data_IF_707840720509
#
_entry.id   IF_707840720509
#
_cell.length_a   1.000
_cell.length_b   1.000
_cell.length_c   1.000
_cell.angle_alpha   90.00
_cell.angle_beta   90.00
_cell.angle_gamma   90.00
#
_symmetry.space_group_name_H-M   'P 1'
#
loop_
_entity.id
_entity.type
_entity.pdbx_description
1 polymer ?
#
# COMPACT_ATOMS: atom_id res chain seq x y z
N UNK A 1 -5.03 -20.56 -45.76
CA UNK A 1 -5.01 -19.66 -44.88
C UNK A 1 -3.79 -18.60 -45.66
N UNK A 2 -3.60 -17.44 -45.72
CA UNK A 2 -2.34 -16.84 -46.58
C UNK A 2 -1.65 -16.32 -45.37
N UNK A 3 -0.56 -15.88 -45.12
CA UNK A 3 0.82 -15.34 -43.78
C UNK A 3 0.00 -13.63 -43.98
N UNK A 4 -0.64 -13.33 -44.79
CA UNK A 4 -0.89 -11.88 -44.45
C UNK A 4 -2.46 -11.86 -43.94
N UNK A 5 -3.44 -13.03 -44.06
CA UNK A 5 -4.58 -13.30 -43.02
C UNK A 5 -4.11 -13.38 -41.82
N UNK A 6 -3.79 -14.10 -41.44
CA UNK A 6 -2.99 -15.00 -39.98
C UNK A 6 -2.73 -13.08 -39.54
N UNK A 7 -1.70 -12.43 -40.21
CA UNK A 7 -0.68 -11.11 -39.36
C UNK A 7 -2.00 -10.26 -39.39
N UNK A 8 -2.74 -10.42 -39.96
CA UNK A 8 -3.94 -9.11 -39.80
C UNK A 8 -5.01 -9.42 -38.71
N UNK A 9 -5.25 -10.92 -38.44
CA UNK A 9 -5.89 -11.33 -37.04
C UNK A 9 -5.51 -11.05 -36.02
N UNK A 10 -3.69 -11.44 -36.00
CA UNK A 10 -3.41 -11.11 -34.83
C UNK A 10 -2.75 -9.78 -34.49
N UNK A 11 -2.47 -8.99 -35.11
CA UNK A 11 -2.71 -7.48 -35.00
C UNK A 11 -3.47 -6.60 -34.14
N UNK A 12 -4.89 -7.20 -33.86
CA UNK A 12 -6.50 -6.74 -33.13
C UNK A 12 -5.92 -7.52 -31.62
N UNK A 13 -4.93 -8.11 -31.26
CA UNK A 13 -4.69 -8.71 -29.88
C UNK A 13 -3.35 -8.32 -29.49
N UNK A 14 -2.39 -8.31 -30.38
CA UNK A 14 -0.34 -8.04 -29.73
C UNK A 14 -0.30 -7.15 -29.13
N UNK A 15 -1.18 -5.70 -28.49
CA UNK A 15 -1.17 -5.47 -27.14
C UNK A 15 -0.99 -6.11 -25.92
N UNK A 16 -2.58 -6.88 -26.13
CA UNK A 16 -3.22 -7.70 -24.76
C UNK A 16 -1.91 -8.72 -24.55
N UNK A 17 -1.59 -9.71 -25.94
CA UNK A 17 -0.85 -10.51 -25.12
C UNK A 17 0.85 -10.14 -25.09
N UNK A 18 1.27 -8.77 -25.49
CA UNK A 18 2.45 -8.57 -25.63
C UNK A 18 2.68 -7.97 -24.24
N UNK A 19 1.49 -7.29 -23.31
CA UNK A 19 1.13 -7.20 -21.93
C UNK A 19 1.41 -8.19 -21.09
N UNK A 20 0.73 -9.51 -21.80
CA UNK A 20 0.69 -10.26 -20.88
C UNK A 20 2.04 -11.25 -20.20
N UNK A 21 2.57 -11.43 -21.72
CA UNK A 21 4.35 -11.77 -21.28
C UNK A 21 5.04 -10.92 -20.77
N UNK A 22 5.02 -9.42 -20.57
CA UNK A 22 5.55 -8.73 -19.40
C UNK A 22 4.91 -9.36 -18.29
N UNK A 23 3.92 -9.21 -17.77
CA UNK A 23 3.03 -9.42 -16.95
C UNK A 23 3.63 -10.91 -16.27
N UNK A 24 4.16 -11.41 -16.89
CA UNK A 24 4.33 -13.06 -16.47
C UNK A 24 6.21 -12.98 -16.29
N UNK A 25 6.43 -12.38 -17.42
CA UNK A 25 7.97 -12.08 -17.14
C UNK A 25 8.35 -11.25 -15.64
N UNK A 26 7.59 -10.46 -15.17
CA UNK A 26 7.48 -9.54 -14.18
C UNK A 26 7.20 -10.91 -12.94
N UNK A 27 6.06 -11.17 -12.85
CA UNK A 27 6.13 -12.47 -12.08
C UNK A 27 7.32 -13.15 -11.73
N UNK A 28 7.92 -13.85 -12.75
CA UNK A 28 8.84 -14.98 -12.72
C UNK A 28 10.22 -14.27 -12.10
N UNK A 29 10.56 -12.51 -12.35
CA UNK A 29 11.71 -11.78 -11.96
C UNK A 29 11.47 -11.28 -10.50
N UNK A 30 10.04 -11.44 -10.53
CA UNK A 30 9.56 -10.68 -8.57
C UNK A 30 9.69 -11.92 -7.74
N UNK A 31 9.65 -13.43 -8.31
CA UNK A 31 9.81 -14.45 -7.65
C UNK A 31 11.34 -14.90 -7.03
N UNK A 32 12.11 -14.51 -8.17
CA UNK A 32 13.97 -14.45 -8.17
C UNK A 32 14.29 -13.49 -6.87
N UNK A 33 13.42 -12.33 -7.46
CA UNK A 33 14.24 -11.12 -6.55
C UNK A 33 13.80 -11.57 -5.12
N UNK A 34 12.54 -11.80 -4.80
CA UNK A 34 11.88 -12.41 -3.83
C UNK A 34 13.00 -13.29 -2.63
N UNK A 35 13.08 -14.37 -3.79
CA UNK A 35 14.14 -15.43 -3.02
C UNK A 35 15.46 -15.02 -2.62
N UNK A 36 16.16 -14.07 -3.65
CA UNK A 36 17.65 -13.78 -3.84
C UNK A 36 17.79 -12.70 -2.64
N UNK A 37 16.31 -11.63 -2.47
CA UNK A 37 16.69 -10.51 -1.35
C UNK A 37 16.04 -10.55 -0.32
N UNK A 38 15.77 -11.78 0.08
CA UNK A 38 14.88 -12.24 1.31
C UNK A 38 15.29 -11.53 2.47
N UNK A 39 16.63 -11.68 2.62
CA UNK A 39 17.35 -11.14 3.89
C UNK A 39 17.49 -9.41 3.61
N UNK A 40 17.26 -8.82 2.57
CA UNK A 40 17.53 -7.90 2.12
C UNK A 40 16.15 -6.65 2.31
N UNK A 41 14.81 -8.06 2.02
CA UNK A 41 13.99 -7.39 1.84
C UNK A 41 13.10 -7.45 3.51
N UNK A 42 13.44 -8.56 4.26
CA UNK A 42 12.92 -8.37 6.12
C UNK A 42 13.57 -7.35 6.77
N UNK A 43 15.12 -6.76 6.28
CA UNK A 43 15.65 -5.84 6.53
C UNK A 43 15.12 -4.83 6.68
N UNK A 44 14.83 -4.53 5.06
CA UNK A 44 14.01 -2.98 5.18
C UNK A 44 12.69 -2.89 5.20
N UNK A 45 11.97 -3.86 5.53
CA UNK A 45 10.67 -3.98 6.23
C UNK A 45 11.04 -4.00 7.62
N UNK A 46 12.06 -4.51 8.17
CA UNK A 46 12.55 -4.18 9.91
C UNK A 46 12.77 -2.72 10.20
N UNK A 47 13.67 -2.12 9.34
CA UNK A 47 14.15 -0.66 8.98
C UNK A 47 12.51 0.49 8.85
N UNK A 48 11.82 -0.19 8.23
CA UNK A 48 10.27 0.68 8.32
C UNK A 48 9.59 0.50 8.92
N UNK A 49 9.32 -0.41 9.85
CA UNK A 49 8.75 -0.62 11.05
C UNK A 49 9.29 0.05 12.32
N UNK A 50 10.65 -0.62 12.39
CA UNK A 50 11.16 0.58 13.42
C UNK A 50 10.96 2.28 13.43
N UNK A 51 10.81 2.99 12.10
CA UNK A 51 10.67 4.32 11.67
C UNK A 51 9.47 4.47 11.68
N UNK A 52 8.46 3.50 11.52
CA UNK A 52 6.96 4.31 12.11
C UNK A 52 6.75 4.27 13.75
N UNK A 53 7.32 3.15 14.65
CA UNK A 53 7.25 3.01 15.88
C UNK A 53 7.98 4.97 16.38
N UNK A 54 9.17 5.17 16.22
CA UNK A 54 9.78 6.26 16.18
C UNK A 54 9.21 7.63 16.05
N UNK A 55 8.43 7.12 14.84
CA UNK A 55 7.21 8.78 14.59
C UNK A 55 5.88 8.82 15.66
N UNK A 56 5.78 7.13 15.80
CA UNK A 56 4.29 7.66 16.88
C UNK A 56 4.37 7.90 18.46
N UNK A 57 6.12 7.72 19.02
CA UNK A 57 6.75 7.67 20.01
C UNK A 57 6.95 9.33 20.52
N UNK A 58 7.59 10.23 18.97
CA UNK A 58 8.03 11.51 18.89
C UNK A 58 6.64 12.48 19.12
N UNK A 59 5.80 11.87 18.60
CA UNK A 59 4.60 12.74 18.38
C UNK A 59 3.91 12.86 19.94
N UNK A 60 3.87 11.41 20.91
CA UNK A 60 3.07 11.37 21.79
C UNK A 60 4.01 12.06 22.94
N UNK A 61 5.35 12.23 23.16
CA UNK A 61 6.41 12.76 23.48
C UNK A 61 6.25 14.58 23.71
N UNK A 62 5.83 14.96 22.44
CA UNK A 62 6.38 16.59 22.57
C UNK A 62 5.00 17.54 23.06
N UNK A 63 2.98 16.10 23.14
CA UNK A 63 2.16 16.68 23.50
C UNK A 63 2.00 16.82 25.26
N UNK A 64 2.57 16.47 26.41
CA UNK A 64 2.55 16.80 27.62
C UNK A 64 2.63 17.96 28.40
N UNK A 65 3.82 19.26 27.84
CA UNK A 65 4.31 20.43 27.96
C UNK A 65 3.03 21.71 28.76
N UNK A 66 1.81 21.88 27.94
CA UNK A 66 0.72 22.72 28.27
C UNK A 66 -0.62 22.69 28.54
N UNK A 67 -0.82 21.91 29.38
CA UNK A 67 -2.42 22.46 30.08
C UNK A 67 -2.06 22.00 31.51
N UNK A 68 -1.17 22.88 32.20
CA UNK A 68 -1.73 23.55 33.72
C UNK A 68 -1.93 24.59 33.64
N UNK A 69 -3.34 24.35 33.75
CA UNK A 69 -4.21 25.71 34.61
C UNK A 69 -4.83 26.62 33.33
N UNK A 70 -6.36 26.24 33.10
CA UNK A 70 -7.45 27.30 33.17
C UNK A 70 -8.74 26.42 33.60
N UNK A 71 -9.25 26.20 34.13
CA UNK A 71 -10.39 25.98 34.76
C UNK A 71 -11.67 26.94 34.68
N UNK A 72 -11.90 27.20 33.32
CA UNK A 72 -12.73 28.17 33.09
C UNK A 72 -14.37 27.48 32.73
N UNK A 73 -15.52 27.04 33.98
CA UNK A 73 -16.41 27.28 33.42
C UNK A 73 -17.55 27.87 32.09
N UNK A 74 -17.63 26.96 31.24
CA UNK A 74 -18.49 27.33 30.80
C UNK A 74 -19.77 26.75 30.20
N UNK A 75 -21.09 27.12 30.33
CA UNK A 75 -22.32 26.20 30.23
C UNK A 75 -22.67 26.27 29.30
N UNK A 76 -24.10 25.33 28.91
CA UNK A 76 -24.88 24.93 28.11
C UNK A 76 -25.32 26.05 27.50
N UNK A 77 -25.55 25.65 26.03
CA UNK A 77 -26.82 26.30 25.10
C UNK A 77 -26.67 25.78 23.50
N UNK A 78 -27.65 24.55 22.90
CA UNK A 78 -28.26 24.30 22.01
C UNK A 78 -27.93 25.63 20.41
N UNK A 79 -28.13 24.79 19.40
CA UNK A 79 -28.43 24.63 18.13
C UNK A 79 -28.03 24.11 17.42
N UNK A 80 -28.21 23.03 16.45
CA UNK A 80 -28.94 23.02 15.29
C UNK A 80 -28.84 24.10 13.87
N UNK A 81 -29.00 23.50 12.91
CA UNK A 81 -28.29 24.54 11.93
C UNK A 81 -27.50 24.56 10.66
N UNK A 82 -26.92 23.75 9.62
CA UNK A 82 -26.34 24.53 8.54
C UNK A 82 -25.40 25.11 8.10
N UNK A 83 -24.55 24.75 7.64
CA UNK A 83 -24.06 25.62 6.15
C UNK A 83 -22.85 25.36 5.97
N UNK A 84 -22.58 24.80 4.60
CA UNK A 84 -21.68 24.80 3.67
C UNK A 84 -20.69 26.29 3.40
N UNK A 85 -19.27 26.26 3.16
CA UNK A 85 -18.47 27.07 2.28
C UNK A 85 -17.10 26.57 2.66
N UNK A 86 -16.88 26.49 1.58
CA UNK A 86 -15.56 27.08 0.53
C UNK A 86 -14.25 28.18 1.05
N UNK A 87 -13.24 27.68 0.66
CA UNK A 87 -12.14 28.58 0.33
C UNK A 87 -11.29 29.24 1.06
N UNK A 88 -10.11 29.13 1.39
CA UNK A 88 -9.33 30.18 0.93
C UNK A 88 -8.37 30.89 2.09
N UNK A 89 -6.60 30.81 1.63
CA UNK A 89 -6.02 32.31 2.50
C UNK A 89 -5.82 31.78 3.49
N UNK A 90 -4.85 32.05 4.56
CA UNK A 90 -3.47 32.84 4.00
C UNK A 90 -2.91 32.79 5.23
N UNK A 91 -1.54 33.09 5.61
CA UNK A 91 -0.23 32.98 6.46
C UNK A 91 -0.71 33.44 7.85
N UNK A 92 -0.13 33.36 8.86
CA UNK A 92 0.25 34.41 9.89
C UNK A 92 1.58 33.38 11.11
N UNK A 93 2.66 34.61 10.37
CA UNK A 93 3.79 34.07 10.79
C UNK A 93 4.01 34.76 12.60
N UNK A 94 3.81 33.57 13.49
CA UNK A 94 4.42 34.40 15.17
C UNK A 94 5.20 34.08 15.63
N UNK A 95 6.24 35.32 15.73
CA UNK A 95 7.22 35.58 16.62
C UNK A 95 7.16 35.97 17.78
N UNK A 96 7.97 35.79 18.89
CA UNK A 96 8.05 35.98 20.00
C UNK A 96 7.50 35.30 20.92
N UNK A 97 8.33 35.28 22.43
CA UNK A 97 8.37 35.35 23.14
C UNK A 97 9.81 34.78 23.61
N UNK A 98 10.86 35.29 23.82
CA UNK A 98 11.62 35.19 25.30
C UNK A 98 11.25 35.64 26.81
N UNK A 99 11.47 34.75 27.19
CA UNK A 99 11.10 35.08 28.74
C UNK A 99 12.49 34.45 29.99
N UNK A 100 13.47 35.03 30.17
CA UNK A 100 14.37 34.86 31.20
C UNK A 100 13.75 34.72 32.64
N UNK A 101 13.42 33.70 32.84
CA UNK A 101 13.80 33.66 34.41
C UNK A 101 14.58 32.68 35.21
N UNK A 102 15.48 32.97 35.67
CA UNK A 102 16.53 33.02 36.78
C UNK A 102 15.53 32.25 38.22
N UNK A 103 15.36 30.94 38.13
CA UNK A 103 14.98 30.47 39.51
C UNK A 103 16.11 29.71 40.27
N UNK A 104 17.28 30.16 40.90
CA UNK A 104 18.14 29.52 41.79
C UNK A 104 17.11 28.55 42.70
N UNK A 105 17.04 27.59 42.82
CA UNK A 105 16.71 26.78 44.15
C UNK A 105 18.01 25.89 44.21
N UNK A 106 19.06 26.13 44.98
CA UNK A 106 19.79 25.14 45.79
C UNK A 106 18.96 24.62 46.79
N UNK A 107 18.64 23.34 46.51
CA UNK A 107 17.81 22.27 47.58
C UNK A 107 18.86 21.41 47.74
N UNK A 108 19.28 21.19 48.62
CA UNK A 108 20.28 19.57 48.85
C UNK A 108 19.03 18.72 49.06
N UNK A 109 19.37 17.62 48.47
CA UNK A 109 18.37 16.57 48.72
C UNK A 109 19.51 15.41 48.50
N UNK A 110 20.18 14.85 49.38
CA UNK A 110 21.63 14.43 49.48
C UNK A 110 20.56 12.91 50.43
N UNK A 111 20.61 11.36 49.59
CA UNK A 111 20.26 10.58 50.25
C UNK A 111 19.62 9.55 49.99
N UNK A 112 18.50 9.85 48.83
CA UNK A 112 17.70 8.69 48.87
C UNK A 112 17.22 8.54 47.38
N UNK A 113 18.52 8.96 46.07
CA UNK A 113 17.76 8.96 44.50
C UNK A 113 18.68 7.65 44.67
N UNK A 114 19.79 6.92 45.20
CA UNK A 114 20.73 6.19 44.08
C UNK A 114 19.58 4.68 44.20
N UNK A 115 18.61 4.33 45.00
CA UNK A 115 18.30 3.19 45.13
C UNK A 115 17.12 2.92 43.24
N UNK A 116 16.21 4.25 43.42
CA UNK A 116 15.10 4.47 42.68
C UNK A 116 15.76 4.66 41.10
N UNK A 117 16.94 4.84 40.86
CA UNK A 117 17.72 5.01 39.22
C UNK A 117 18.23 3.77 39.29
N UNK A 118 18.32 2.79 40.37
CA UNK A 118 19.03 1.54 39.76
C UNK A 118 17.67 0.76 39.50
N UNK A 119 16.75 0.93 40.10
CA UNK A 119 14.89 0.41 40.01
C UNK A 119 14.91 0.66 38.80
N UNK A 120 15.45 1.73 38.13
CA UNK A 120 14.31 2.39 36.83
C UNK A 120 15.51 2.07 35.48
N UNK A 121 17.06 1.96 35.74
CA UNK A 121 17.73 0.87 34.90
C UNK A 121 17.38 -0.34 34.54
N UNK A 122 17.24 -1.47 35.71
CA UNK A 122 16.72 -2.54 35.93
C UNK A 122 15.19 -2.87 34.90
N UNK A 123 14.09 -1.92 35.22
CA UNK A 123 13.17 -1.46 34.43
C UNK A 123 13.12 -1.51 32.97
N UNK A 124 14.11 -0.79 32.62
CA UNK A 124 14.53 0.12 31.31
C UNK A 124 15.24 -1.18 30.41
N UNK A 125 16.09 -1.62 31.21
CA UNK A 125 16.51 -2.92 30.46
C UNK A 125 15.99 -4.10 30.39
N UNK A 126 15.21 -4.32 31.13
CA UNK A 126 14.05 -5.62 30.78
C UNK A 126 13.09 -5.49 29.99
N UNK A 127 12.19 -3.66 29.64
CA UNK A 127 11.88 -3.27 28.52
C UNK A 127 12.26 -3.63 27.64
N UNK A 128 13.68 -3.26 27.33
CA UNK A 128 14.82 -3.40 26.26
C UNK A 128 14.86 -4.80 25.51
N UNK A 129 14.86 -5.43 26.73
CA UNK A 129 15.10 -7.05 26.70
C UNK A 129 13.37 -7.33 25.54
N UNK A 130 12.63 -7.87 26.54
CA UNK A 130 11.14 -7.60 26.30
C UNK A 130 11.02 -7.07 24.45
N UNK A 131 11.34 -5.67 24.34
CA UNK A 131 11.27 -5.42 23.19
C UNK A 131 11.94 -6.03 22.18
N UNK A 132 13.13 -6.59 22.71
CA UNK A 132 14.28 -7.12 21.51
C UNK A 132 13.65 -8.70 21.52
N UNK A 133 12.95 -9.30 22.21
CA UNK A 133 12.68 -10.94 21.79
C UNK A 133 11.02 -10.19 21.24
N UNK A 134 10.32 -9.74 21.88
CA UNK A 134 9.29 -9.62 20.99
C UNK A 134 9.44 -9.07 19.51
N UNK A 135 10.77 -8.19 18.79
CA UNK A 135 11.14 -7.71 17.42
C UNK A 135 11.84 -9.12 17.20
N UNK A 136 12.55 -10.25 18.09
CA UNK A 136 12.69 -11.19 17.05
C UNK A 136 11.71 -12.31 16.70
N UNK A 137 10.52 -12.51 17.16
CA UNK A 137 9.09 -12.45 16.39
C UNK A 137 8.73 -12.36 15.74
N UNK A 138 8.71 -12.36 14.33
CA UNK A 138 7.74 -11.75 13.27
C UNK A 138 6.83 -11.44 13.41
N UNK A 139 6.75 -9.71 14.12
CA UNK A 139 5.36 -8.89 14.02
C UNK A 139 4.26 -9.37 13.51
N UNK A 140 2.80 -9.38 13.49
CA UNK A 140 2.23 -9.84 12.38
C UNK A 140 1.84 -9.24 11.24
N UNK A 141 2.07 -7.65 10.89
CA UNK A 141 2.46 -6.54 10.17
C UNK A 141 3.58 -7.16 9.16
N UNK A 142 4.49 -7.73 9.52
CA UNK A 142 5.86 -8.19 9.05
C UNK A 142 4.96 -9.21 8.30
N UNK A 143 4.59 -10.06 8.86
CA UNK A 143 4.48 -11.81 8.27
C UNK A 143 2.84 -11.09 7.18
N UNK A 144 2.35 -10.46 7.25
CA UNK A 144 0.92 -9.66 6.75
C UNK A 144 2.17 -8.88 5.02
N UNK A 145 2.88 -8.07 5.82
CA UNK A 145 3.74 -7.97 4.28
C UNK A 145 4.74 -8.74 3.44
N UNK A 146 4.60 -9.59 3.82
CA UNK A 146 5.54 -11.01 3.03
C UNK A 146 4.57 -11.67 2.32
N UNK A 147 2.65 -11.57 2.86
CA UNK A 147 1.96 -12.41 2.29
C UNK A 147 1.55 -11.65 0.83
N UNK A 148 1.38 -10.49 1.22
CA UNK A 148 0.98 -9.09 0.26
C UNK A 148 1.98 -8.93 -1.30
N UNK A 149 3.52 -9.16 -0.54
CA UNK A 149 4.44 -9.32 -1.63
C UNK A 149 4.26 -10.79 -2.09
N UNK A 150 4.30 -11.66 -1.76
CA UNK A 150 4.17 -13.25 -2.48
C UNK A 150 2.77 -13.03 -3.07
N UNK A 151 1.55 -12.60 -2.58
CA UNK A 151 0.47 -12.59 -3.42
C UNK A 151 0.90 -11.68 -5.00
N UNK A 152 1.33 -10.39 -5.12
CA UNK A 152 1.98 -9.64 -6.02
C UNK A 152 2.50 -10.78 -7.08
N UNK A 153 3.39 -12.19 -6.34
CA UNK A 153 3.76 -12.79 -7.53
C UNK A 153 3.05 -13.39 -8.03
N UNK A 154 1.75 -14.54 -7.30
CA UNK A 154 0.64 -15.02 -7.51
C UNK A 154 0.44 -14.74 -8.53
N UNK A 155 -0.37 -13.35 -8.59
CA UNK A 155 -1.56 -12.38 -9.33
C UNK A 155 -0.57 -11.93 -10.67
N UNK A 156 0.41 -12.24 -10.55
CA UNK A 156 1.40 -11.82 -12.01
C UNK A 156 1.30 -12.74 -12.82
N UNK A 157 1.67 -14.25 -12.57
CA UNK A 157 1.80 -15.25 -13.20
C UNK A 157 0.01 -15.95 -13.49
N UNK A 158 -1.32 -15.61 -12.54
CA UNK A 158 -1.80 -16.28 -12.98
C UNK A 158 -2.73 -15.29 -13.73
N UNK A 159 -2.40 -14.02 -13.59
CA UNK A 159 -2.97 -12.74 -15.00
C UNK A 159 -2.24 -12.56 -16.36
N UNK A 160 -0.81 -12.79 -15.91
CA UNK A 160 -0.11 -12.87 -17.64
C UNK A 160 -0.72 -14.10 -18.57
N UNK A 161 -0.60 -15.68 -17.59
CA UNK A 161 -1.57 -16.38 -18.22
C UNK A 161 -2.44 -16.32 -18.86
N UNK A 162 -3.57 -15.63 -18.31
CA UNK A 162 -4.72 -15.68 -18.57
C UNK A 162 -4.61 -14.80 -19.90
N UNK A 163 -4.21 -13.50 -19.48
CA UNK A 163 -3.94 -12.26 -20.53
C UNK A 163 -3.40 -12.95 -22.02
N UNK A 164 -2.73 -13.85 -21.86
CA UNK A 164 -1.83 -14.49 -22.99
C UNK A 164 -2.88 -15.56 -23.71
N UNK A 165 -3.75 -16.16 -22.93
CA UNK A 165 -4.65 -17.33 -23.21
C UNK A 165 -6.03 -16.58 -23.53
N UNK A 166 -6.55 -15.64 -23.45
CA UNK A 166 -7.65 -14.67 -23.90
C UNK A 166 -7.14 -14.08 -25.03
N UNK A 167 -6.19 -13.48 -24.97
CA UNK A 167 -5.73 -12.40 -26.26
C UNK A 167 -5.50 -13.70 -27.74
N UNK A 168 -4.93 -14.78 -27.42
CA UNK A 168 -4.95 -15.83 -28.05
C UNK A 168 -6.50 -16.61 -28.96
N UNK A 169 -7.45 -16.63 -27.64
CA UNK A 169 -8.63 -17.03 -27.93
C UNK A 169 -9.02 -15.98 -28.52
N UNK A 170 -8.92 -14.40 -28.55
CA UNK A 170 -9.63 -13.62 -29.59
C UNK A 170 -8.77 -13.48 -30.59
N UNK A 171 -7.88 -13.85 -30.81
CA UNK A 171 -7.34 -13.77 -32.27
C UNK A 171 -7.98 -14.94 -33.43
N UNK A 172 -8.82 -15.79 -32.62
CA UNK A 172 -9.83 -16.79 -33.13
C UNK A 172 -10.45 -16.38 -33.70
N UNK A 173 -11.50 -15.56 -32.36
CA UNK A 173 -13.08 -15.05 -32.72
C UNK A 173 -13.34 -14.35 -33.70
N UNK A 174 -14.46 -14.69 -34.78
CA UNK A 174 -14.77 -13.43 -36.16
C UNK A 174 -15.15 -12.25 -35.69
N UNK A 175 -14.65 -11.27 -34.65
CA UNK A 175 -14.86 -10.21 -34.29
C UNK A 175 -13.87 -8.81 -34.76
N UNK A 176 -15.00 -7.77 -34.92
CA UNK A 176 -14.22 -6.82 -35.61
C UNK A 176 -12.81 -6.33 -34.66
N UNK A 177 -11.65 -5.91 -35.32
CA UNK A 177 -10.48 -5.34 -35.09
C UNK A 177 -10.34 -4.52 -33.94
N UNK A 178 -11.22 -3.40 -33.62
CA UNK A 178 -11.43 -2.72 -32.59
C UNK A 178 -11.85 -3.30 -31.18
N UNK A 179 -12.74 -4.15 -31.73
CA UNK A 179 -13.03 -4.63 -30.19
C UNK A 179 -11.93 -5.60 -29.89
N UNK A 180 -11.48 -6.84 -30.02
CA UNK A 180 -10.66 -6.81 -30.13
C UNK A 180 -9.41 -6.27 -29.62
N UNK A 181 -8.91 -5.06 -30.07
CA UNK A 181 -7.72 -4.53 -29.75
C UNK A 181 -8.55 -4.15 -28.54
N UNK A 182 -9.42 -3.57 -28.18
CA UNK A 182 -9.55 -2.88 -26.66
C UNK A 182 -10.12 -3.58 -25.98
N UNK A 183 -10.51 -5.33 -25.73
CA UNK A 183 -10.87 -6.45 -25.02
C UNK A 183 -9.46 -6.39 -24.59
N UNK A 184 -8.23 -6.57 -25.16
CA UNK A 184 -6.80 -7.67 -25.14
C UNK A 184 -6.34 -5.83 -24.79
N UNK A 185 -6.02 -4.76 -24.84
CA UNK A 185 -5.37 -3.82 -24.38
C UNK A 185 -6.15 -3.68 -22.95
N UNK A 186 -7.52 -3.77 -22.11
CA UNK A 186 -8.24 -3.58 -21.03
C UNK A 186 -7.41 -4.56 -20.50
N UNK A 187 -7.97 -5.72 -20.73
CA UNK A 187 -7.19 -7.32 -19.97
C UNK A 187 -6.11 -6.59 -19.79
N UNK A 188 -5.00 -6.84 -20.72
CA UNK A 188 -3.59 -6.69 -20.69
C UNK A 188 -3.23 -5.56 -19.62
N UNK A 189 -3.63 -4.29 -19.86
CA UNK A 189 -3.15 -3.16 -18.90
C UNK A 189 -3.97 -3.36 -17.10
N UNK A 190 -5.16 -3.98 -16.92
CA UNK A 190 -5.66 -4.06 -15.86
C UNK A 190 -4.94 -5.53 -15.52
N UNK A 191 -4.37 -6.61 -15.64
CA UNK A 191 -3.22 -7.50 -15.38
C UNK A 191 -1.90 -6.96 -15.12
N UNK A 192 -1.66 -6.35 -15.90
CA UNK A 192 -0.29 -5.73 -15.39
C UNK A 192 -0.53 -4.74 -13.65
N UNK A 193 -0.90 -4.10 -13.88
CA UNK A 193 -1.03 -2.93 -12.77
C UNK A 193 -1.75 -3.68 -11.04
N UNK A 194 -2.61 -4.55 -11.53
CA UNK A 194 -2.93 -5.06 -10.47
C UNK A 194 -2.34 -6.00 -9.59
N UNK A 195 -1.17 -7.28 -9.59
CA UNK A 195 0.28 -7.49 -9.03
C UNK A 195 0.85 -6.45 -8.47
N UNK A 196 1.18 -4.89 -8.94
CA UNK A 196 1.61 -4.17 -9.33
C UNK A 196 1.25 -3.08 -7.79
N UNK A 197 0.09 -3.53 -7.42
CA UNK A 197 -0.77 -2.75 -6.41
C UNK A 197 -0.53 -3.58 -5.03
N UNK A 198 -0.37 -5.22 -5.37
CA UNK A 198 0.05 -5.78 -4.46
C UNK A 198 1.44 -5.59 -3.86
N UNK A 199 2.43 -5.63 -4.55
CA UNK A 199 3.96 -4.97 -4.05
C UNK A 199 3.91 -3.99 -3.49
N UNK A 200 3.35 -3.02 -4.32
CA UNK A 200 3.16 -2.00 -3.38
C UNK A 200 2.49 -1.55 -2.04
N UNK A 201 1.58 -2.10 -1.97
CA UNK A 201 0.97 -2.38 -0.36
C UNK A 201 1.36 -2.98 0.69
N UNK A 202 2.31 -4.43 0.31
CA UNK A 202 2.89 -5.72 0.55
C UNK A 202 4.47 -4.21 1.59
N UNK A 203 5.12 -3.77 0.76
CA UNK A 203 5.83 -2.53 1.18
C UNK A 203 5.10 -1.92 2.45
N UNK A 204 4.32 -1.18 1.73
CA UNK A 204 3.64 0.19 2.65
C UNK A 204 2.89 -0.17 3.89
N UNK A 205 3.14 -1.97 3.93
CA UNK A 205 1.91 -2.35 5.29
C UNK A 205 2.72 -2.15 6.72
N UNK A 206 4.30 -2.49 6.77
CA UNK A 206 5.04 -2.19 7.48
C UNK A 206 5.21 -0.50 8.36
N UNK A 207 4.92 -0.07 7.37
CA UNK A 207 5.28 1.68 7.48
C UNK A 207 3.91 2.58 7.75
N UNK A 208 2.81 1.92 7.26
CA UNK A 208 1.36 2.40 8.06
C UNK A 208 0.21 1.96 8.01
N UNK A 209 0.64 0.66 8.50
CA UNK A 209 -0.39 -0.26 8.85
C UNK A 209 -1.21 -1.21 7.85
N UNK A 210 -1.55 -1.90 7.91
CA UNK A 210 -3.12 -3.02 7.31
C UNK A 210 -3.90 -1.80 6.16
N UNK A 211 -4.47 -0.97 7.09
CA UNK A 211 -5.72 -0.45 6.54
C UNK A 211 -5.22 0.88 5.53
N UNK A 212 -4.22 1.51 5.80
CA UNK A 212 -3.45 2.50 5.50
C UNK A 212 -2.81 2.20 4.54
N UNK A 213 -2.08 1.24 4.61
CA UNK A 213 -1.43 0.57 3.58
C UNK A 213 -2.43 -0.22 1.91
N UNK A 214 -3.38 -0.57 2.45
CA UNK A 214 -4.76 -1.00 1.42
C UNK A 214 -5.65 0.27 0.76
N UNK A 215 -5.67 1.55 1.93
CA UNK A 215 -6.33 2.39 1.32
C UNK A 215 -4.96 3.58 -0.04
N UNK A 216 -3.85 3.33 0.59
CA UNK A 216 -3.21 4.04 -0.33
C UNK A 216 -3.19 3.50 -1.61
N UNK A 217 -3.32 1.96 -1.91
CA UNK A 217 -3.13 1.75 -3.37
C UNK A 217 -4.66 0.62 -4.24
N UNK A 218 -5.86 1.34 -2.95
CA UNK A 218 -7.55 1.11 -3.32
C UNK A 218 -7.33 1.42 -4.78
N UNK A 219 -7.61 2.87 -5.25
CA UNK A 219 -7.23 3.41 -6.41
C UNK A 219 -6.91 2.51 -7.88
N UNK A 220 -5.75 2.48 -7.73
CA UNK A 220 -5.04 1.79 -8.42
C UNK A 220 -5.41 0.04 -8.89
N UNK A 221 -6.03 -0.12 -7.37
CA UNK A 221 -6.51 -2.13 -7.99
C UNK A 221 -7.63 -2.00 -8.19
N UNK A 222 -8.63 -1.12 -7.82
CA UNK A 222 -9.99 -0.89 -8.25
C UNK A 222 -10.07 -0.66 -9.78
N UNK A 223 -9.26 0.35 -10.38
CA UNK A 223 -8.54 0.80 -11.52
C UNK A 223 -8.27 -0.70 -12.49
N UNK A 224 -7.59 -1.75 -12.34
CA UNK A 224 -7.10 -2.35 -12.76
C UNK A 224 -7.79 -3.42 -13.04
N UNK A 225 -8.76 -4.05 -11.65
CA UNK A 225 -9.58 -4.49 -11.75
C UNK A 225 -10.91 -4.56 -12.43
N UNK A 226 -11.27 -3.52 -12.63
CA UNK A 226 -12.12 -2.79 -13.43
C UNK A 226 -11.88 -2.93 -15.24
N UNK A 227 -10.65 -2.91 -15.34
CA UNK A 227 -10.16 -2.78 -16.80
C UNK A 227 -9.65 -4.10 -16.75
N UNK A 228 -9.80 -5.33 -16.38
CA UNK A 228 -9.73 -6.64 -16.09
C UNK A 228 -10.83 -7.07 -16.70
N UNK A 229 -11.96 -6.85 -15.80
CA UNK A 229 -13.33 -7.22 -16.05
C UNK A 229 -13.98 -7.12 -17.14
N UNK A 230 -13.60 -5.81 -17.25
CA UNK A 230 -14.09 -4.72 -19.00
C UNK A 230 -13.97 -5.78 -19.94
N UNK A 231 -12.16 -6.18 -19.95
CA UNK A 231 -11.48 -7.25 -20.82
C UNK A 231 -11.92 -8.51 -21.16
N UNK A 232 -12.42 -9.57 -20.05
CA UNK A 232 -13.26 -10.17 -20.04
C UNK A 232 -14.80 -10.11 -20.25
N UNK A 233 -15.36 -9.00 -20.16
CA UNK A 233 -16.63 -9.23 -20.70
C UNK A 233 -16.78 -8.97 -21.86
N UNK A 234 -15.97 -7.87 -22.45
CA UNK A 234 -16.13 -7.97 -24.09
C UNK A 234 -15.82 -9.22 -24.53
N UNK A 235 -14.59 -10.28 -24.21
CA UNK A 235 -14.04 -11.17 -25.02
C UNK A 235 -15.29 -12.26 -25.14
N UNK A 236 -15.84 -12.15 -23.37
CA UNK A 236 -16.96 -13.46 -23.22
C UNK A 236 -17.91 -12.89 -24.21
N UNK A 237 -18.59 -11.96 -24.25
CA UNK A 237 -19.41 -11.55 -25.38
C UNK A 237 -19.22 -11.70 -26.70
N UNK A 238 -17.89 -11.97 -27.44
CA UNK A 238 -17.70 -11.74 -28.51
C UNK A 238 -17.64 -13.60 -28.51
N UNK A 239 -17.19 -14.03 -27.39
CA UNK A 239 -17.59 -15.84 -27.79
C UNK A 239 -18.48 -16.24 -28.09
N UNK A 240 -19.40 -15.90 -26.94
CA UNK A 240 -20.93 -16.07 -27.28
C UNK A 240 -21.26 -15.80 -28.23
N UNK A 241 -21.41 -14.47 -28.79
CA UNK A 241 -21.72 -14.31 -30.21
C UNK A 241 -21.27 -14.98 -31.26
N UNK A 242 -20.06 -15.44 -31.42
CA UNK A 242 -19.72 -16.37 -32.34
C UNK A 242 -20.70 -18.09 -31.82
N UNK A 243 -20.36 -18.31 -30.86
CA UNK A 243 -21.30 -19.46 -30.77
C UNK A 243 -22.68 -19.73 -30.99
N UNK A 244 -23.19 -18.79 -30.27
CA UNK A 244 -24.77 -18.71 -30.88
C UNK A 244 -25.15 -18.64 -32.01
N UNK A 245 -24.11 -17.85 -33.35
CA UNK A 245 -24.52 -18.03 -34.68
C UNK A 245 -24.36 -18.92 -35.33
N UNK A 246 -23.79 -20.16 -34.90
CA UNK A 246 -24.20 -21.48 -35.33
C UNK A 246 -23.14 -21.52 -36.61
N UNK A 247 -21.91 -20.80 -37.23
CA UNK A 247 -21.47 -21.38 -38.27
C UNK A 247 -20.97 -22.08 -38.36
#
# INVERSE_FOLDING_TARGET
MRLKEIRQEVKGVGIGFLLGVLCLLFGVSWAVYITVNHDSIHRQLSESARAALEEKFVISGAGHQSHQGHVGHQMDASSEDAQAHMAGAEGEVHSGHEDAAHGHLSGSRDGAGAGMEKELFEIRKEISERVAQEAGHHGPEMEEAHERLARGHLHAMGLGVLTISVSMMLAFVPAGARTKTLAAAALGTGSFFYPLAWIIMGFRTTALGEAAAEASVLPMAVFSTALVSAGLLIAFVCLLKWLLKGD
#
